data_IF_952761187318
#
_entry.id   IF_952761187318
#
_cell.length_a   1.000
_cell.length_b   1.000
_cell.length_c   1.000
_cell.angle_alpha   90.00
_cell.angle_beta   90.00
_cell.angle_gamma   90.00
#
_symmetry.space_group_name_H-M   'P 1'
#
loop_
_entity.id
_entity.type
_entity.pdbx_description
1 polymer ?
#
# COMPACT_ATOMS: atom_id res chain seq x y z
N UNK A 1 -21.00 -12.54 -21.04
CA UNK A 1 -19.95 -11.50 -21.67
C UNK A 1 -18.54 -11.46 -21.01
N UNK A 2 -17.70 -11.79 -21.80
CA UNK A 2 -16.12 -11.74 -21.87
C UNK A 2 -15.87 -10.30 -20.60
N UNK A 3 -15.19 -11.03 -19.73
CA UNK A 3 -14.43 -9.93 -18.85
C UNK A 3 -13.60 -8.52 -19.43
N UNK A 4 -14.26 -7.64 -19.63
CA UNK A 4 -13.52 -6.63 -20.25
C UNK A 4 -12.52 -5.81 -18.93
N UNK A 5 -10.76 -6.48 -19.11
CA UNK A 5 -10.11 -5.81 -17.79
C UNK A 5 -9.64 -4.43 -18.35
N UNK A 6 -9.45 -3.28 -17.52
CA UNK A 6 -8.84 -2.47 -17.19
C UNK A 6 -7.81 -2.32 -17.76
N UNK A 7 -7.16 -1.17 -18.83
CA UNK A 7 -5.72 -1.15 -19.49
C UNK A 7 -4.15 -0.93 -18.16
N UNK A 8 -3.60 -1.62 -18.59
CA UNK A 8 -2.28 -1.42 -17.70
C UNK A 8 -1.88 -0.31 -17.75
N UNK A 9 -2.05 1.02 -17.75
CA UNK A 9 -1.75 1.90 -17.17
C UNK A 9 -2.69 2.89 -16.34
N UNK A 10 -4.02 2.32 -17.16
CA UNK A 10 -4.81 3.02 -15.73
C UNK A 10 -4.63 1.84 -14.83
N UNK A 11 -4.56 0.78 -14.94
CA UNK A 11 -4.36 0.00 -13.37
C UNK A 11 -3.10 0.31 -12.82
N UNK A 12 -2.05 0.61 -13.49
CA UNK A 12 -0.47 0.85 -13.23
C UNK A 12 -0.91 2.46 -12.19
N UNK A 13 -1.55 3.44 -12.54
CA UNK A 13 -1.67 4.70 -12.02
C UNK A 13 -2.97 4.22 -10.50
N UNK A 14 -3.61 3.80 -10.56
CA UNK A 14 -4.68 3.35 -9.17
C UNK A 14 -3.80 2.55 -8.56
N UNK A 15 -2.90 1.57 -8.90
CA UNK A 15 -2.40 0.99 -7.87
C UNK A 15 -0.92 1.58 -7.29
N UNK A 16 -0.66 2.56 -7.99
CA UNK A 16 0.48 3.63 -7.14
C UNK A 16 -0.35 4.59 -6.46
N UNK A 17 -1.72 4.91 -6.32
CA UNK A 17 -2.37 5.45 -5.38
C UNK A 17 -3.50 4.99 -4.66
N UNK A 18 -2.81 3.40 -4.32
CA UNK A 18 -3.89 2.56 -3.86
C UNK A 18 -3.87 2.87 -2.17
N UNK A 19 -2.77 3.29 -1.50
CA UNK A 19 -2.28 3.62 -0.30
C UNK A 19 -3.12 4.63 -0.02
N UNK A 20 -3.06 6.01 -0.68
CA UNK A 20 -3.32 7.28 -0.41
C UNK A 20 -5.31 7.15 -0.77
N UNK A 21 -5.95 5.98 -1.55
CA UNK A 21 -7.28 6.03 -1.46
C UNK A 21 -7.87 5.07 -0.37
N UNK A 22 -7.14 4.29 -0.33
CA UNK A 22 -7.85 3.67 1.82
C UNK A 22 -7.32 5.04 2.25
N UNK A 23 -6.30 5.03 2.32
CA UNK A 23 -6.28 6.30 3.57
C UNK A 23 -7.10 7.20 3.68
N UNK A 24 -7.94 7.63 2.57
CA UNK A 24 -9.06 9.13 2.27
C UNK A 24 -10.27 8.05 2.91
N UNK A 25 -10.68 7.05 2.24
CA UNK A 25 -11.57 6.18 2.94
C UNK A 25 -11.87 5.67 4.49
N UNK A 26 -10.58 5.71 5.09
CA UNK A 26 -10.59 5.33 6.36
C UNK A 26 -10.36 6.49 6.68
N UNK A 27 -10.44 7.88 6.23
CA UNK A 27 -10.20 8.90 7.46
C UNK A 27 -8.60 9.03 7.80
N UNK A 28 -7.94 8.45 7.48
CA UNK A 28 -6.86 8.42 8.11
C UNK A 28 -6.19 10.28 8.50
N UNK A 29 -5.81 10.15 9.76
CA UNK A 29 -5.18 11.51 9.98
C UNK A 29 -4.16 12.06 9.15
N UNK A 30 -4.56 13.28 8.67
CA UNK A 30 -3.84 14.05 7.81
C UNK A 30 -3.39 15.34 8.79
N UNK A 31 -2.14 14.93 8.81
CA UNK A 31 -0.77 15.90 9.62
C UNK A 31 -0.65 17.46 8.67
N UNK A 32 -0.51 18.16 9.56
CA UNK A 32 -0.33 19.93 9.29
C UNK A 32 1.15 19.41 8.05
N UNK A 33 1.57 20.23 7.78
CA UNK A 33 2.96 20.30 7.10
C UNK A 33 4.03 20.29 7.89
N UNK A 34 5.10 20.08 7.71
CA UNK A 34 6.07 19.66 8.76
C UNK A 34 6.86 21.02 9.40
N UNK A 35 6.77 22.12 8.50
CA UNK A 35 7.47 23.05 9.19
C UNK A 35 6.41 24.48 9.92
N UNK A 36 5.31 23.68 9.17
CA UNK A 36 4.01 25.02 10.05
C UNK A 36 3.80 24.11 11.43
N UNK A 37 3.61 22.67 11.54
CA UNK A 37 3.50 21.91 12.58
C UNK A 37 4.69 22.58 13.18
N UNK A 38 6.33 22.60 13.13
CA UNK A 38 7.17 22.93 14.46
C UNK A 38 6.78 24.43 14.33
N UNK A 39 6.70 25.33 13.42
CA UNK A 39 6.33 26.89 13.66
C UNK A 39 5.08 26.64 15.39
N UNK A 40 4.18 25.95 15.02
CA UNK A 40 3.61 26.33 15.79
C UNK A 40 3.33 25.88 16.77
N UNK A 41 4.75 24.72 17.27
CA UNK A 41 4.97 24.03 18.55
C UNK A 41 6.06 25.02 19.19
N UNK A 42 7.11 25.56 18.23
CA UNK A 42 7.98 26.75 18.80
C UNK A 42 6.91 27.74 19.46
N UNK A 43 5.73 28.02 19.44
CA UNK A 43 4.93 28.84 19.79
C UNK A 43 3.60 28.56 20.58
N UNK A 44 4.09 27.41 21.09
CA UNK A 44 3.28 26.88 21.88
C UNK A 44 2.65 27.21 23.08
N UNK A 45 3.60 28.01 23.66
CA UNK A 45 3.76 28.79 25.02
C UNK A 45 2.48 29.96 24.64
N UNK A 46 2.65 30.72 23.93
CA UNK A 46 1.63 31.89 23.44
C UNK A 46 0.27 31.03 23.26
N UNK A 47 -0.16 30.71 22.29
CA UNK A 47 -1.12 29.29 22.02
C UNK A 47 -1.74 29.32 23.34
N UNK A 48 -1.02 28.28 24.40
CA UNK A 48 -1.45 28.06 25.45
C UNK A 48 -2.09 29.00 26.78
N UNK A 49 -1.10 30.36 26.65
CA UNK A 49 -1.57 31.55 27.83
C UNK A 49 -2.69 32.39 26.56
N UNK A 50 -3.18 32.12 25.12
CA UNK A 50 -4.47 32.57 24.25
C UNK A 50 -5.50 31.23 24.67
N UNK A 51 -5.07 30.44 24.59
CA UNK A 51 -6.21 29.91 25.58
C UNK A 51 -6.83 29.96 26.82
N UNK A 52 -5.52 30.04 27.56
CA UNK A 52 -5.91 30.29 29.28
C UNK A 52 -6.78 31.51 29.59
N UNK A 53 -6.03 32.64 28.81
CA UNK A 53 -7.54 33.77 28.42
C UNK A 53 -8.46 33.34 27.86
N UNK A 54 -8.91 32.47 27.18
CA UNK A 54 -10.64 32.30 26.22
C UNK A 54 -10.76 31.56 27.60
N UNK A 55 -10.60 30.87 28.30
CA UNK A 55 -11.36 29.56 29.15
C UNK A 55 -11.26 30.98 29.97
N UNK A 56 -10.59 32.26 30.67
CA UNK A 56 -11.19 32.97 31.87
C UNK A 56 -12.40 33.95 31.44
N UNK A 57 -13.21 34.31 30.20
CA UNK A 57 -13.86 34.23 29.60
C UNK A 57 -15.23 34.10 30.30
N UNK A 58 -15.40 34.61 31.64
CA UNK A 58 -16.70 34.09 32.09
C UNK A 58 -16.91 33.80 33.36
N UNK A 59 -15.45 33.87 33.89
CA UNK A 59 -14.72 32.91 35.12
C UNK A 59 -14.20 34.54 35.78
N UNK A 60 -14.45 34.44 37.51
CA UNK A 60 -14.23 35.59 38.51
C UNK A 60 -13.32 35.33 39.33
N UNK A 61 -12.74 34.42 38.55
CA UNK A 61 -10.78 34.47 39.05
C UNK A 61 -10.01 34.13 38.14
N UNK A 62 -8.92 34.72 37.99
CA UNK A 62 -7.63 34.77 37.47
C UNK A 62 -6.61 33.29 37.17
N UNK A 63 -7.49 32.55 35.80
CA UNK A 63 -6.41 31.73 35.34
C UNK A 63 -5.00 32.34 35.00
N UNK A 64 -3.86 31.68 36.30
CA UNK A 64 -2.84 31.76 35.75
C UNK A 64 -2.07 30.67 35.66
N UNK A 65 -1.06 30.42 34.62
CA UNK A 65 -0.22 29.55 33.57
C UNK A 65 0.35 28.62 34.65
N UNK A 66 -0.04 27.48 34.87
CA UNK A 66 0.87 26.58 35.53
C UNK A 66 1.85 25.73 35.95
N UNK A 67 3.11 25.67 36.70
CA UNK A 67 4.10 25.50 36.58
C UNK A 67 4.54 24.30 35.55
N UNK A 68 4.08 22.94 35.69
CA UNK A 68 3.86 21.66 35.62
C UNK A 68 3.22 21.81 34.07
N UNK A 69 2.56 22.75 33.45
CA UNK A 69 2.43 22.76 32.05
C UNK A 69 3.32 23.46 31.33
N UNK A 70 3.67 24.73 31.95
CA UNK A 70 5.28 25.56 31.19
C UNK A 70 5.98 24.38 31.01
N UNK A 71 6.85 23.90 32.37
CA UNK A 71 7.74 22.60 31.90
C UNK A 71 7.98 21.74 30.79
N UNK A 72 6.17 21.01 30.33
CA UNK A 72 5.97 20.42 29.46
C UNK A 72 5.77 21.18 28.04
N UNK A 73 5.28 21.98 28.06
CA UNK A 73 4.94 23.20 26.72
C UNK A 73 7.09 23.09 26.59
N UNK A 74 7.77 23.67 27.51
CA UNK A 74 8.98 23.69 27.05
C UNK A 74 9.91 22.82 26.66
N UNK A 75 9.36 21.25 26.72
CA UNK A 75 9.85 19.92 26.87
C UNK A 75 9.71 20.02 25.27
N UNK A 76 8.31 20.12 25.01
CA UNK A 76 8.05 20.18 23.22
C UNK A 76 8.46 20.99 22.35
N UNK A 77 8.46 22.62 23.29
CA UNK A 77 9.29 23.38 22.51
C UNK A 77 10.65 23.52 22.01
N UNK A 78 11.29 22.83 22.99
CA UNK A 78 13.03 21.96 22.79
C UNK A 78 13.03 21.13 21.82
N UNK A 79 12.46 19.52 22.17
CA UNK A 79 11.97 18.88 20.85
C UNK A 79 12.08 19.75 19.74
N UNK A 80 11.06 20.25 19.21
CA UNK A 80 10.90 21.42 18.10
C UNK A 80 12.36 22.08 17.32
N UNK A 81 12.53 22.79 18.62
CA UNK A 81 14.12 22.94 18.16
C UNK A 81 15.03 22.56 17.80
N UNK A 82 14.99 21.24 18.42
CA UNK A 82 16.39 19.85 17.90
C UNK A 82 16.06 20.01 16.79
N UNK A 83 14.75 19.66 16.31
CA UNK A 83 13.99 18.96 14.74
C UNK A 83 15.05 19.78 13.35
N UNK A 84 14.69 19.65 12.07
CA UNK A 84 15.34 20.18 11.18
C UNK A 84 14.70 21.19 10.75
N UNK A 85 15.30 22.37 10.54
CA UNK A 85 14.86 23.91 10.22
C UNK A 85 14.98 24.16 8.53
N UNK A 86 15.03 23.31 8.06
CA UNK A 86 15.17 23.52 6.57
C UNK A 86 16.19 24.64 6.10
N UNK A 87 16.91 25.19 6.93
CA UNK A 87 18.28 26.13 6.15
C UNK A 87 19.87 25.86 6.79
N UNK A 88 19.80 24.63 7.97
CA UNK A 88 20.98 24.53 8.13
C UNK A 88 20.89 22.93 9.03
N UNK A 89 21.27 21.57 8.65
CA UNK A 89 21.06 20.28 9.41
C UNK A 89 21.99 20.55 10.55
N UNK A 90 21.83 20.74 11.99
CA UNK A 90 22.12 20.31 12.97
C UNK A 90 22.48 18.94 12.98
N UNK A 91 21.46 18.00 12.32
CA UNK A 91 21.54 16.65 12.69
C UNK A 91 20.91 16.27 11.00
N UNK A 92 22.12 15.82 10.30
CA UNK A 92 22.02 15.11 9.34
C UNK A 92 20.98 13.75 9.07
N UNK A 93 20.82 13.55 9.96
CA UNK A 93 20.73 12.14 10.15
C UNK A 93 19.08 11.80 10.69
N UNK A 94 18.02 12.73 10.24
CA UNK A 94 16.71 12.56 10.33
C UNK A 94 16.00 13.36 9.46
N UNK A 95 15.32 12.75 8.46
CA UNK A 95 14.28 13.08 7.41
C UNK A 95 13.09 13.79 7.96
N UNK A 96 12.79 14.60 7.22
CA UNK A 96 11.97 15.61 7.55
C UNK A 96 10.02 14.59 7.74
N UNK A 97 10.12 13.99 7.37
CA UNK A 97 9.30 12.84 7.86
C UNK A 97 9.23 12.18 8.81
N UNK A 98 10.38 11.58 9.47
CA UNK A 98 10.43 11.26 10.97
C UNK A 98 10.13 12.09 11.51
N UNK A 99 11.28 13.67 11.22
CA UNK A 99 11.14 14.67 12.38
C UNK A 99 10.06 15.36 12.94
N UNK A 100 8.83 15.02 11.57
CA UNK A 100 7.30 15.18 11.59
C UNK A 100 6.63 14.48 12.41
N UNK A 101 6.87 13.02 12.12
CA UNK A 101 6.33 12.13 12.83
C UNK A 101 6.58 11.70 14.81
N UNK A 102 7.54 12.50 14.93
CA UNK A 102 8.96 12.52 16.63
C UNK A 102 7.47 13.88 17.08
N UNK A 103 7.54 14.53 16.41
CA UNK A 103 6.99 16.12 16.65
C UNK A 103 5.84 15.89 17.03
N UNK A 104 4.45 15.13 15.85
CA UNK A 104 3.02 14.55 16.34
C UNK A 104 3.78 13.44 17.77
N UNK A 105 4.21 12.76 17.73
CA UNK A 105 4.45 11.61 19.03
C UNK A 105 4.57 12.34 20.08
N UNK A 106 5.38 13.63 20.14
CA UNK A 106 5.22 14.07 21.85
C UNK A 106 4.14 14.68 21.79
N UNK A 107 3.65 15.35 20.85
CA UNK A 107 2.58 15.90 21.14
C UNK A 107 1.28 15.69 21.33
N UNK A 108 1.05 14.01 20.80
CA UNK A 108 -0.14 12.92 21.24
C UNK A 108 0.35 12.49 22.54
N UNK A 109 1.40 12.16 22.75
CA UNK A 109 1.59 11.64 23.93
C UNK A 109 1.18 13.05 25.42
N UNK A 110 1.74 13.57 25.42
CA UNK A 110 1.14 14.87 25.96
C UNK A 110 -0.30 15.00 25.92
N UNK A 111 -1.16 14.98 24.88
CA UNK A 111 -2.75 15.03 24.53
C UNK A 111 -3.23 13.71 25.74
N UNK A 112 -2.75 13.03 25.08
CA UNK A 112 -3.44 11.65 25.63
C UNK A 112 -3.31 11.55 27.33
N UNK A 113 -2.10 12.11 27.66
CA UNK A 113 -1.54 11.86 29.55
C UNK A 113 -2.10 13.15 29.99
N UNK A 114 -2.76 14.17 29.44
CA UNK A 114 -3.63 15.23 30.47
C UNK A 114 -5.72 14.88 30.07
N UNK A 115 -5.63 14.38 28.89
CA UNK A 115 -7.18 13.78 28.71
C UNK A 115 -7.39 12.39 29.77
N UNK A 116 -6.35 11.52 30.14
CA UNK A 116 -6.39 10.61 31.20
C UNK A 116 -6.26 11.39 32.85
N UNK A 117 -5.19 12.05 33.28
CA UNK A 117 -5.20 12.98 34.21
C UNK A 117 -6.67 13.75 34.35
N UNK A 118 -7.62 14.00 33.62
CA UNK A 118 -8.64 14.84 33.84
C UNK A 118 -9.44 14.24 33.40
N UNK A 119 -9.95 12.56 33.25
CA UNK A 119 -10.63 11.62 33.38
C UNK A 119 -10.92 10.83 34.44
N UNK A 120 -9.35 10.91 35.48
CA UNK A 120 -9.50 10.37 36.84
C UNK A 120 -10.05 11.13 37.67
N UNK A 121 -9.72 12.90 37.29
CA UNK A 121 -10.20 13.63 38.32
C UNK A 121 -11.64 14.27 38.00
N UNK A 122 -12.49 14.06 36.89
CA UNK A 122 -13.30 14.40 36.41
C UNK A 122 -14.56 13.61 35.94
N UNK A 123 -14.66 12.15 36.51
CA UNK A 123 -15.21 11.28 36.81
C UNK A 123 -16.48 11.41 37.27
N UNK A 124 -16.75 12.60 37.81
CA UNK A 124 -17.53 13.48 38.99
C UNK A 124 -18.34 14.62 38.34
N UNK A 125 -17.60 15.39 37.22
CA UNK A 125 -18.34 16.71 36.74
C UNK A 125 -17.86 16.76 35.54
N UNK A 126 -17.62 16.21 34.30
CA UNK A 126 -17.91 16.35 33.34
C UNK A 126 -16.73 16.03 32.27
N UNK A 127 -17.07 16.15 30.79
CA UNK A 127 -15.84 15.51 29.62
C UNK A 127 -14.62 16.64 29.69
N UNK A 128 -13.47 15.64 29.70
CA UNK A 128 -12.05 16.09 30.04
C UNK A 128 -11.17 17.32 29.36
N UNK A 129 -11.80 17.16 27.82
CA UNK A 129 -11.02 17.73 26.39
C UNK A 129 -11.14 19.06 26.49
N UNK A 130 -12.19 19.94 26.83
CA UNK A 130 -12.40 20.86 26.92
C UNK A 130 -11.61 21.82 28.46
N UNK A 131 -11.44 20.87 28.81
CA UNK A 131 -10.99 21.24 30.25
C UNK A 131 -9.58 21.60 30.31
N UNK A 132 -8.95 21.52 29.92
CA UNK A 132 -7.45 21.82 30.06
C UNK A 132 -6.82 22.84 28.96
N UNK A 133 -6.13 23.96 29.26
CA UNK A 133 -5.96 24.92 27.74
C UNK A 133 -5.02 24.41 26.81
N UNK A 134 -3.93 23.72 27.62
CA UNK A 134 -2.70 22.37 27.10
C UNK A 134 -3.40 22.11 25.95
N UNK A 135 -4.28 21.03 26.13
CA UNK A 135 -5.05 20.21 25.36
C UNK A 135 -5.53 20.90 24.20
N UNK A 136 -6.40 22.01 24.72
CA UNK A 136 -6.97 23.00 23.13
C UNK A 136 -5.65 23.16 22.62
N UNK A 137 -4.76 23.53 22.87
CA UNK A 137 -3.48 24.05 21.84
C UNK A 137 -2.89 23.49 21.17
N UNK A 138 -2.99 21.62 21.80
CA UNK A 138 -2.24 20.90 21.18
C UNK A 138 -3.38 20.45 20.43
N UNK A 139 -4.76 20.26 20.60
CA UNK A 139 -5.58 20.02 19.35
C UNK A 139 -6.05 20.79 18.25
N UNK A 140 -5.12 21.94 18.31
CA UNK A 140 -5.15 22.83 17.65
C UNK A 140 -4.29 22.87 16.46
N UNK A 141 -2.99 22.67 17.08
CA UNK A 141 -1.75 22.45 16.61
C UNK A 141 -1.50 20.71 16.09
N UNK A 142 -2.59 19.86 16.42
CA UNK A 142 -2.39 18.70 15.54
C UNK A 142 -3.82 19.16 14.59
N UNK A 143 -4.53 20.21 14.33
CA UNK A 143 -5.46 20.05 13.46
C UNK A 143 -6.60 19.25 13.64
N UNK A 144 -6.74 18.70 14.65
CA UNK A 144 -7.98 17.73 14.86
C UNK A 144 -9.16 18.44 14.73
N UNK A 145 -9.82 17.49 14.52
CA UNK A 145 -11.68 17.76 14.43
C UNK A 145 -12.44 16.57 14.24
N UNK A 146 -13.87 16.38 14.20
CA UNK A 146 -14.78 15.22 13.88
C UNK A 146 -14.39 14.28 12.70
N UNK A 147 -13.79 15.10 11.23
CA UNK A 147 -13.12 14.85 9.86
C UNK A 147 -11.77 14.50 10.25
N UNK A 148 -10.95 15.04 11.07
CA UNK A 148 -9.56 14.85 11.34
C UNK A 148 -8.56 13.64 12.20
N UNK A 149 -9.68 13.30 13.03
CA UNK A 149 -8.88 12.64 13.98
C UNK A 149 -8.18 11.42 13.84
N UNK A 150 -7.10 11.29 14.94
CA UNK A 150 -5.76 10.24 14.88
C UNK A 150 -5.92 8.96 14.98
N UNK A 151 -5.96 8.37 14.26
CA UNK A 151 -6.19 6.62 13.73
C UNK A 151 -5.17 5.78 14.51
N UNK A 152 -5.29 4.51 15.47
CA UNK A 152 -4.24 3.70 16.22
C UNK A 152 -3.14 3.79 15.55
N UNK A 153 -3.13 3.36 14.23
CA UNK A 153 -1.84 3.37 13.51
C UNK A 153 -0.70 4.49 13.11
N UNK A 154 -1.41 5.99 13.33
CA UNK A 154 -0.69 7.34 13.70
C UNK A 154 -0.32 7.08 15.08
N UNK A 155 -0.73 6.65 15.88
CA UNK A 155 -0.64 7.24 17.43
C UNK A 155 0.59 6.31 17.25
N UNK A 156 0.48 4.75 17.17
CA UNK A 156 1.57 3.59 17.28
C UNK A 156 3.09 4.26 16.82
N UNK A 157 3.01 4.22 15.46
CA UNK A 157 4.08 5.02 14.32
C UNK A 157 4.74 6.62 15.38
N UNK A 158 3.95 7.43 15.30
CA UNK A 158 4.73 8.51 15.90
C UNK A 158 5.06 8.44 17.08
N UNK A 159 4.40 7.99 17.87
CA UNK A 159 4.87 7.63 19.24
C UNK A 159 6.05 6.87 19.60
N UNK A 160 6.19 5.71 18.60
CA UNK A 160 7.33 4.89 18.63
C UNK A 160 8.62 5.85 17.92
N UNK A 161 8.30 6.53 17.37
CA UNK A 161 9.38 7.29 16.38
C UNK A 161 9.99 8.58 17.95
N UNK A 162 9.12 9.14 18.03
CA UNK A 162 9.05 9.49 19.86
C UNK A 162 10.37 9.04 20.22
N UNK A 163 9.80 7.85 21.42
CA UNK A 163 10.42 7.38 21.76
C UNK A 163 11.70 6.70 21.63
N UNK A 164 11.91 6.39 20.07
CA UNK A 164 13.00 5.82 19.31
C UNK A 164 14.20 6.82 19.39
N UNK A 165 13.24 8.34 19.17
CA UNK A 165 14.38 9.36 18.65
C UNK A 165 15.34 9.54 20.57
N UNK A 166 14.21 9.74 21.50
CA UNK A 166 14.57 10.06 23.37
C UNK A 166 15.42 8.71 23.57
N UNK A 167 15.31 7.56 22.95
CA UNK A 167 16.39 6.36 23.74
C UNK A 167 17.23 6.56 22.37
N UNK A 168 17.70 6.66 21.47
CA UNK A 168 19.00 7.33 20.71
C UNK A 168 19.71 7.90 20.97
N UNK A 169 20.77 7.57 21.63
CA UNK A 169 22.54 9.24 22.34
C UNK A 169 21.67 9.17 23.45
N UNK A 170 20.79 8.23 24.15
CA UNK A 170 20.41 9.03 25.42
C UNK A 170 19.98 10.59 25.58
N UNK A 171 19.34 11.34 23.91
CA UNK A 171 18.44 12.56 24.21
C UNK A 171 17.69 12.42 24.82
N UNK A 172 16.87 11.92 25.52
CA UNK A 172 16.15 12.22 26.49
C UNK A 172 16.53 12.97 28.08
N UNK A 173 18.24 12.73 28.03
CA UNK A 173 18.86 12.84 29.26
C UNK A 173 19.40 14.41 29.33
N UNK A 174 18.58 15.41 27.71
CA UNK A 174 18.68 17.05 27.55
C UNK A 174 17.31 16.99 28.06
N UNK A 175 15.92 16.66 28.20
CA UNK A 175 14.79 17.34 28.74
C UNK A 175 14.85 16.94 30.33
N UNK A 176 14.75 18.03 31.08
CA UNK A 176 14.33 18.26 32.58
C UNK A 176 13.25 17.19 32.80
N UNK A 177 11.77 17.51 32.27
CA UNK A 177 10.74 16.72 32.30
C UNK A 177 10.61 15.58 32.09
N UNK A 178 11.20 14.51 31.25
CA UNK A 178 11.25 13.45 30.85
C UNK A 178 12.02 13.06 32.19
N UNK A 179 12.89 13.75 32.70
CA UNK A 179 13.99 13.01 33.97
C UNK A 179 13.39 13.04 35.20
N UNK A 180 12.59 14.12 35.45
CA UNK A 180 11.80 14.21 36.45
C UNK A 180 10.48 13.04 36.50
N UNK A 181 9.71 12.50 35.80
CA UNK A 181 9.16 11.86 35.56
C UNK A 181 9.44 10.30 35.15
N UNK A 182 9.65 9.44 37.05
CA UNK A 182 10.11 7.80 36.11
C UNK A 182 9.64 6.64 35.92
N UNK A 183 8.23 7.16 35.48
CA UNK A 183 7.31 6.76 34.47
C UNK A 183 6.84 6.84 33.35
N UNK A 184 7.80 7.92 32.41
CA UNK A 184 7.35 8.77 31.31
C UNK A 184 8.14 7.51 30.68
N UNK A 185 8.96 6.44 30.29
CA UNK A 185 8.87 5.72 29.30
C UNK A 185 8.18 4.36 29.52
N UNK A 186 7.69 4.18 30.74
CA UNK A 186 6.50 3.16 30.68
C UNK A 186 5.39 3.50 30.63
N UNK A 187 4.97 4.79 30.95
CA UNK A 187 3.64 5.22 30.10
C UNK A 187 4.01 5.21 28.77
N UNK A 188 4.75 5.68 28.14
CA UNK A 188 4.90 5.79 26.77
C UNK A 188 4.87 4.63 25.81
N UNK A 189 5.62 3.29 26.69
CA UNK A 189 5.67 2.24 25.98
C UNK A 189 4.07 1.45 26.44
N UNK A 190 3.25 1.92 27.30
CA UNK A 190 2.06 1.44 27.49
C UNK A 190 1.20 1.80 26.31
N UNK A 191 1.38 3.05 25.93
CA UNK A 191 0.14 3.77 24.89
C UNK A 191 0.78 3.03 23.55
N UNK A 192 2.41 2.96 23.50
CA UNK A 192 2.39 2.20 21.86
C UNK A 192 2.19 0.91 21.81
N UNK A 193 1.90 0.53 22.60
CA UNK A 193 1.89 -1.39 22.71
C UNK A 193 0.37 -0.68 23.06
N UNK A 194 -0.61 -0.66 23.46
CA UNK A 194 -2.39 -0.29 23.27
C UNK A 194 -2.82 -0.28 21.95
N UNK A 195 -2.13 1.17 21.14
CA UNK A 195 -2.76 1.58 19.70
C UNK A 195 -1.78 0.38 18.77
N UNK A 196 -0.78 0.01 18.95
CA UNK A 196 -1.02 -0.76 18.00
C UNK A 196 -1.18 -2.60 18.24
N UNK A 197 -1.81 -2.53 19.10
CA UNK A 197 -2.96 -3.77 18.83
C UNK A 197 -4.42 -3.67 18.66
N UNK A 198 -4.30 -2.17 18.73
CA UNK A 198 -5.24 -1.52 17.66
C UNK A 198 -5.51 -1.38 16.26
N UNK A 199 -4.34 -0.67 16.32
CA UNK A 199 -3.94 -1.14 14.55
C UNK A 199 -4.14 -2.47 13.79
N UNK A 200 -3.66 -3.50 14.31
CA UNK A 200 -3.53 -4.32 13.48
C UNK A 200 -4.23 -5.01 12.46
N UNK A 201 -5.80 -4.25 12.69
CA UNK A 201 -6.63 -4.72 11.44
C UNK A 201 -6.12 -3.77 10.37
N UNK A 202 -5.68 -2.58 10.32
CA UNK A 202 -5.30 -1.26 9.75
C UNK A 202 -4.15 -2.03 8.95
N UNK A 203 -3.31 -2.51 9.60
CA UNK A 203 -1.81 -3.15 9.19
C UNK A 203 -1.66 -4.69 8.30
N UNK A 204 -2.93 -5.15 8.38
CA UNK A 204 -3.39 -5.98 7.87
C UNK A 204 -3.98 -5.66 6.30
N UNK A 205 -4.47 -4.77 6.54
CA UNK A 205 -5.47 -4.38 5.33
C UNK A 205 -4.48 -3.93 4.26
N UNK A 206 -3.22 -2.59 5.01
CA UNK A 206 -2.09 -2.24 4.34
C UNK A 206 -1.24 -3.65 3.89
N UNK A 207 -1.16 -4.30 4.33
CA UNK A 207 0.14 -5.55 3.65
C UNK A 207 -0.55 -6.32 2.61
N UNK A 208 -2.24 -6.18 2.38
CA UNK A 208 -2.75 -6.57 1.09
C UNK A 208 -2.40 -5.60 -0.11
N UNK A 209 -2.55 -4.28 0.58
CA UNK A 209 -2.38 -3.07 -0.50
C UNK A 209 -0.51 -3.51 -1.18
N UNK A 210 0.23 -3.43 -0.13
CA UNK A 210 2.09 -3.29 -0.41
C UNK A 210 1.97 -4.50 -1.39
N UNK A 211 1.21 -5.86 -0.98
CA UNK A 211 1.44 -7.10 -1.83
C UNK A 211 1.03 -6.36 -3.32
N UNK A 212 -0.39 -6.21 -3.68
CA UNK A 212 -0.76 -5.37 -5.23
C UNK A 212 0.23 -4.85 -5.78
N UNK A 213 0.98 -3.42 -4.43
CA UNK A 213 2.42 -2.59 -5.15
C UNK A 213 3.89 -3.39 -5.35
N UNK A 214 3.78 -4.38 -4.60
CA UNK A 214 5.03 -5.10 -5.10
C UNK A 214 4.81 -5.60 -6.30
N UNK A 215 3.29 -6.37 -6.92
CA UNK A 215 3.31 -7.09 -8.07
C UNK A 215 3.51 -6.05 -9.03
N UNK A 216 2.91 -4.78 -8.53
CA UNK A 216 3.32 -3.96 -10.20
C UNK A 216 4.88 -3.67 -10.33
N UNK A 217 5.38 -3.50 -8.91
CA UNK A 217 6.82 -2.92 -9.24
C UNK A 217 8.05 -4.09 -10.01
N UNK A 218 7.56 -5.41 -9.04
CA UNK A 218 8.20 -6.84 -10.59
C UNK A 218 7.73 -6.46 -11.45
N UNK A 219 6.56 -6.36 -12.20
CA UNK A 219 5.93 -6.50 -13.84
C UNK A 219 6.27 -5.27 -14.56
N UNK A 220 6.22 -4.24 -13.90
CA UNK A 220 6.48 -2.59 -14.58
C UNK A 220 7.81 -2.25 -15.39
N UNK A 221 8.75 -3.01 -15.02
CA UNK A 221 10.10 -3.31 -16.11
C UNK A 221 10.49 -3.88 -17.27
N UNK A 222 9.45 -5.15 -17.24
CA UNK A 222 8.95 -5.75 -18.35
C UNK A 222 8.77 -5.81 -19.87
N UNK A 223 7.81 -4.60 -20.21
CA UNK A 223 7.42 -4.03 -21.07
C UNK A 223 8.60 -3.20 -22.01
N UNK A 224 9.31 -2.64 -21.51
CA UNK A 224 10.80 -1.87 -21.54
C UNK A 224 11.44 -2.89 -22.24
N UNK A 225 12.01 -3.64 -21.61
CA UNK A 225 13.15 -4.91 -21.27
C UNK A 225 12.87 -5.90 -22.61
N UNK A 226 11.26 -6.45 -22.46
CA UNK A 226 10.72 -7.11 -23.62
C UNK A 226 11.04 -6.37 -25.13
N UNK A 227 10.85 -4.89 -25.14
CA UNK A 227 10.67 -4.27 -26.70
C UNK A 227 12.45 -3.65 -26.88
N UNK A 228 13.03 -3.81 -25.87
CA UNK A 228 14.69 -3.53 -25.90
C UNK A 228 15.27 -4.52 -26.94
N UNK A 229 15.19 -5.95 -26.01
CA UNK A 229 15.08 -7.19 -26.81
C UNK A 229 14.43 -7.28 -28.42
N UNK A 230 13.29 -7.12 -28.47
CA UNK A 230 12.40 -6.82 -29.45
C UNK A 230 12.93 -6.43 -30.84
N UNK A 231 13.52 -4.96 -30.58
CA UNK A 231 14.48 -4.53 -31.46
C UNK A 231 15.86 -5.06 -32.11
N UNK A 232 16.11 -5.25 -30.93
CA UNK A 232 18.29 -6.32 -31.11
C UNK A 232 17.54 -7.40 -32.39
N UNK A 233 16.47 -8.42 -32.02
CA UNK A 233 16.11 -9.22 -32.51
C UNK A 233 15.56 -8.55 -34.06
N UNK A 234 14.79 -7.93 -34.17
CA UNK A 234 13.99 -7.22 -35.54
C UNK A 234 15.13 -6.68 -36.19
N UNK A 235 16.30 -6.13 -36.01
CA UNK A 235 17.71 -5.60 -36.30
C UNK A 235 17.92 -6.71 -36.86
N UNK A 236 18.83 -7.74 -35.95
CA UNK A 236 19.35 -9.16 -36.66
C UNK A 236 18.72 -9.89 -37.64
N UNK A 237 17.00 -9.93 -37.39
CA UNK A 237 16.66 -10.61 -38.03
C UNK A 237 16.74 -9.75 -39.95
N UNK A 238 16.46 -8.41 -39.77
CA UNK A 238 16.05 -7.48 -41.25
C UNK A 238 17.69 -7.63 -41.99
N UNK A 239 18.83 -7.79 -41.07
CA UNK A 239 20.37 -7.49 -41.75
C UNK A 239 20.50 -8.64 -42.19
N UNK A 240 19.62 -9.78 -41.76
CA UNK A 240 20.61 -11.49 -42.00
C UNK A 240 19.35 -11.79 -43.10
N UNK A 241 18.71 -11.03 -43.58
CA UNK A 241 17.32 -11.72 -44.44
C UNK A 241 17.36 -12.33 -45.51
N UNK A 242 18.71 -12.54 -46.40
CA UNK A 242 19.01 -13.09 -47.24
C UNK A 242 19.19 -14.49 -46.93
N UNK A 243 19.99 -14.70 -45.43
CA UNK A 243 20.44 -16.27 -45.04
C UNK A 243 18.97 -16.72 -44.13
N UNK A 244 18.17 -16.06 -44.27
CA UNK A 244 16.80 -16.90 -43.56
C UNK A 244 15.59 -16.88 -44.16
N UNK A 245 15.38 -18.43 -44.38
CA UNK A 245 14.37 -19.03 -44.78
C UNK A 245 12.78 -18.55 -43.81
N UNK A 246 11.76 -17.46 -44.47
CA UNK A 246 10.85 -17.46 -44.00
C UNK A 246 9.63 -18.24 -44.31
N UNK A 247 8.17 -18.69 -43.20
CA UNK A 247 7.97 -18.37 -42.20
C UNK A 247 9.22 -18.97 -41.23
N UNK A 248 9.50 -17.90 -39.94
CA UNK A 248 10.23 -18.52 -38.87
C UNK A 248 9.05 -19.24 -37.59
N UNK A 249 8.90 -20.06 -37.33
CA UNK A 249 8.09 -20.22 -35.70
C UNK A 249 8.44 -20.05 -34.73
N UNK A 250 7.90 -20.27 -33.84
CA UNK A 250 8.27 -20.01 -32.96
C UNK A 250 8.99 -20.90 -32.35
N UNK A 251 9.93 -22.31 -32.19
CA UNK A 251 10.92 -22.84 -31.96
C UNK A 251 12.13 -21.87 -32.60
N UNK A 252 12.39 -21.34 -33.91
CA UNK A 252 13.33 -20.77 -34.49
C UNK A 252 13.67 -19.43 -34.09
N UNK A 253 12.34 -18.68 -33.98
CA UNK A 253 12.40 -17.38 -32.88
C UNK A 253 13.24 -17.25 -31.86
N UNK A 254 12.85 -18.36 -30.62
CA UNK A 254 13.42 -18.40 -29.22
C UNK A 254 14.81 -18.80 -29.46
N UNK A 255 15.86 -19.75 -30.49
CA UNK A 255 16.60 -20.31 -30.90
C UNK A 255 17.38 -18.82 -31.43
N UNK A 256 16.97 -17.44 -32.20
CA UNK A 256 17.76 -16.58 -32.43
C UNK A 256 17.64 -15.74 -30.86
N UNK A 257 16.82 -16.23 -30.15
CA UNK A 257 17.22 -15.26 -29.07
C UNK A 257 18.10 -15.58 -27.83
N UNK A 258 18.15 -16.71 -28.20
CA UNK A 258 19.66 -18.01 -27.17
C UNK A 258 20.72 -17.27 -28.15
N UNK A 259 20.82 -17.29 -29.73
CA UNK A 259 21.87 -16.42 -30.47
C UNK A 259 22.22 -14.65 -29.69
N UNK A 260 21.40 -13.88 -29.33
CA UNK A 260 21.27 -13.06 -29.15
C UNK A 260 21.81 -12.62 -27.75
N UNK A 261 21.88 -14.29 -26.96
CA UNK A 261 22.21 -13.58 -25.27
C UNK A 261 21.09 -13.12 -24.69
N UNK A 262 19.97 -13.62 -24.59
CA UNK A 262 18.83 -13.15 -23.95
C UNK A 262 19.21 -13.72 -22.64
N UNK A 263 18.89 -13.04 -21.70
CA UNK A 263 18.79 -13.22 -20.62
C UNK A 263 17.85 -14.13 -20.18
N UNK A 264 17.36 -15.29 -19.07
CA UNK A 264 17.02 -16.20 -18.90
C UNK A 264 15.23 -16.30 -19.09
N UNK A 265 15.38 -14.80 -17.65
CA UNK A 265 14.00 -14.33 -17.38
C UNK A 265 13.11 -14.14 -18.83
N UNK A 266 13.63 -13.10 -19.64
CA UNK A 266 13.27 -12.91 -21.01
C UNK A 266 12.87 -13.76 -22.32
N UNK A 267 13.75 -14.74 -22.10
CA UNK A 267 13.39 -15.93 -22.62
C UNK A 267 12.63 -16.54 -22.45
N UNK A 268 12.41 -17.05 -21.20
CA UNK A 268 11.42 -17.48 -20.50
C UNK A 268 9.73 -17.28 -21.08
N UNK A 269 9.94 -15.48 -20.93
CA UNK A 269 8.61 -14.83 -20.95
C UNK A 269 8.09 -14.43 -22.18
N UNK A 270 9.33 -14.55 -23.41
CA UNK A 270 8.94 -14.91 -24.75
C UNK A 270 8.54 -15.83 -25.13
N UNK A 271 8.52 -16.75 -24.26
CA UNK A 271 8.20 -18.14 -24.67
C UNK A 271 6.89 -18.99 -24.17
N UNK A 272 6.71 -17.89 -23.07
CA UNK A 272 5.59 -18.10 -22.20
C UNK A 272 3.70 -17.42 -23.26
N UNK A 273 4.45 -16.65 -23.44
CA UNK A 273 3.79 -15.24 -24.23
C UNK A 273 2.65 -15.53 -25.17
N UNK A 274 3.86 -15.94 -25.98
CA UNK A 274 4.01 -16.42 -27.61
C UNK A 274 3.07 -17.88 -27.77
N UNK A 275 1.85 -18.21 -28.47
CA UNK A 275 1.15 -18.98 -28.99
C UNK A 275 1.81 -20.15 -30.00
N UNK A 276 1.62 -21.20 -29.87
CA UNK A 276 2.19 -22.00 -30.96
C UNK A 276 2.21 -22.27 -31.88
N UNK A 277 1.25 -21.57 -32.57
CA UNK A 277 0.98 -21.34 -33.70
C UNK A 277 1.52 -19.84 -34.45
N UNK A 278 2.51 -18.99 -33.44
CA UNK A 278 2.75 -17.97 -33.89
C UNK A 278 4.05 -18.44 -34.91
N UNK A 279 4.10 -17.67 -35.81
CA UNK A 279 5.18 -17.48 -36.93
C UNK A 279 5.25 -16.23 -37.25
N UNK A 280 6.82 -15.20 -37.73
CA UNK A 280 7.30 -14.22 -38.04
C UNK A 280 7.21 -14.46 -40.17
N UNK A 281 7.05 -13.80 -40.59
CA UNK A 281 7.17 -13.04 -42.14
C UNK A 281 7.22 -11.95 -42.80
N UNK A 282 8.07 -11.72 -43.57
CA UNK A 282 8.61 -10.58 -44.22
C UNK A 282 7.69 -10.73 -45.72
N UNK A 283 6.65 -9.35 -45.02
CA UNK A 283 5.57 -8.57 -46.16
C UNK A 283 6.29 -7.49 -46.98
N UNK A 284 6.44 -7.03 -47.80
CA UNK A 284 6.70 -5.56 -48.62
C UNK A 284 8.20 -4.66 -47.62
N UNK A 285 8.70 -5.87 -46.64
CA UNK A 285 10.11 -4.94 -46.12
C UNK A 285 9.88 -4.96 -45.01
N UNK A 286 8.50 -5.69 -44.20
CA UNK A 286 8.03 -5.46 -42.55
C UNK A 286 7.78 -6.85 -42.39
N UNK A 287 8.77 -6.95 -40.99
CA UNK A 287 8.76 -8.19 -40.68
C UNK A 287 7.15 -8.11 -40.07
N UNK A 288 6.64 -9.02 -40.29
CA UNK A 288 4.98 -9.12 -39.30
C UNK A 288 4.69 -10.27 -38.66
N UNK A 289 4.23 -10.50 -37.32
CA UNK A 289 3.93 -11.87 -36.76
C UNK A 289 2.46 -11.96 -37.32
N UNK A 290 2.38 -13.31 -36.62
CA UNK A 290 0.79 -13.67 -37.69
C UNK A 290 0.65 -15.12 -36.78
N UNK A 291 -0.44 -15.35 -36.21
CA UNK A 291 -1.18 -15.95 -35.05
C UNK A 291 -2.63 -16.22 -35.27
N UNK A 292 -3.63 -16.87 -34.92
CA UNK A 292 -5.21 -16.45 -34.70
C UNK A 292 -5.55 -15.55 -34.90
N UNK A 293 -5.35 -14.35 -34.44
CA UNK A 293 -5.85 -13.30 -34.22
C UNK A 293 -5.21 -12.57 -35.43
N UNK A 294 -4.26 -12.58 -36.58
CA UNK A 294 -4.24 -12.32 -37.67
C UNK A 294 -2.79 -11.66 -37.69
N UNK A 295 -2.13 -10.78 -38.43
CA UNK A 295 -1.16 -10.65 -38.97
C UNK A 295 -0.98 -8.98 -38.58
N UNK A 296 0.23 -8.97 -37.38
CA UNK A 296 0.85 -7.38 -36.90
C UNK A 296 2.30 -7.22 -37.55
N UNK A 297 2.96 -6.07 -36.54
CA UNK A 297 3.58 -5.52 -37.06
C UNK A 297 4.47 -6.42 -35.78
N UNK A 298 5.69 -6.87 -35.88
CA UNK A 298 6.03 -7.58 -35.07
C UNK A 298 6.09 -6.86 -33.65
N UNK A 299 6.88 -5.46 -33.85
CA UNK A 299 7.36 -5.25 -32.18
C UNK A 299 5.98 -4.04 -31.57
N UNK A 300 4.32 -3.88 -32.67
CA UNK A 300 3.25 -4.12 -31.98
C UNK A 300 2.91 -4.89 -31.50
N UNK A 301 3.04 -5.89 -32.07
CA UNK A 301 2.33 -7.10 -31.96
C UNK A 301 3.00 -7.67 -30.53
N UNK A 302 4.65 -7.61 -30.82
CA UNK A 302 4.93 -8.14 -28.83
C UNK A 302 4.37 -7.15 -28.16
N UNK A 303 4.50 -5.70 -27.87
CA UNK A 303 4.02 -4.39 -26.94
C UNK A 303 2.83 -5.09 -26.99
N UNK A 304 2.31 -5.64 -27.40
CA UNK A 304 0.76 -5.94 -26.87
C UNK A 304 0.69 -7.09 -26.47
N UNK A 305 1.18 -8.00 -26.43
CA UNK A 305 0.89 -9.50 -25.58
C UNK A 305 1.83 -9.34 -24.47
N UNK A 306 3.03 -8.18 -24.56
CA UNK A 306 4.07 -8.20 -22.82
C UNK A 306 2.56 -7.21 -22.08
N UNK A 307 2.11 -6.50 -22.42
CA UNK A 307 1.23 -5.52 -22.01
C UNK A 307 -0.39 -6.35 -21.32
N UNK A 308 -0.95 -7.06 -22.07
CA UNK A 308 -1.48 -7.96 -21.53
C UNK A 308 -1.09 -8.89 -20.79
N UNK A 309 -0.09 -9.18 -20.91
CA UNK A 309 0.40 -10.44 -19.84
C UNK A 309 0.76 -9.44 -18.14
N UNK A 310 1.12 -8.37 -18.50
CA UNK A 310 1.39 -7.36 -17.56
C UNK A 310 -0.15 -7.27 -17.22
N UNK A 311 -0.67 -6.72 -17.47
CA UNK A 311 -1.60 -6.39 -16.99
C UNK A 311 -2.69 -7.61 -16.40
N UNK A 312 -2.75 -8.48 -17.05
CA UNK A 312 -3.87 -9.87 -16.02
C UNK A 312 -2.55 -10.51 -14.97
N UNK A 313 -1.15 -10.32 -15.12
CA UNK A 313 -0.61 -10.23 -13.68
C UNK A 313 -0.75 -9.09 -12.60
N UNK A 314 -1.35 -8.25 -12.66
CA UNK A 314 -1.48 -7.29 -12.01
C UNK A 314 -3.05 -7.45 -11.72
N UNK A 315 -3.74 -7.79 -12.36
CA UNK A 315 -5.59 -8.19 -12.24
C UNK A 315 -5.27 -9.52 -11.40
N UNK A 316 -4.24 -10.22 -11.57
CA UNK A 316 -4.11 -11.34 -10.38
C UNK A 316 -4.35 -11.09 -9.25
N UNK A 317 -3.29 -9.87 -9.10
CA UNK A 317 -3.11 -9.56 -7.40
C UNK A 317 -4.38 -9.14 -7.14
N UNK A 318 -5.08 -8.03 -7.24
CA UNK A 318 -6.61 -7.64 -7.10
C UNK A 318 -7.62 -8.84 -6.49
N UNK A 319 -7.58 -10.06 -7.43
CA UNK A 319 -8.60 -11.48 -7.22
C UNK A 319 -8.05 -12.25 -6.38
N UNK A 320 -6.98 -12.08 -6.25
CA UNK A 320 -6.30 -12.90 -4.66
C UNK A 320 -6.32 -12.36 -3.69
N UNK A 321 -6.55 -10.62 -3.32
CA UNK A 321 -6.48 -10.25 -2.84
C UNK A 321 -8.56 -10.39 -2.18
N UNK A 322 -9.14 -9.63 -3.13
CA UNK A 322 -10.41 -9.75 -3.02
C UNK A 322 -10.92 -10.82 -2.72
N UNK A 323 -10.57 -12.02 -3.09
CA UNK A 323 -10.68 -13.56 -2.85
C UNK A 323 -10.47 -14.17 -1.42
N UNK A 324 -9.07 -13.48 -0.90
CA UNK A 324 -9.02 -13.66 0.85
C UNK A 324 -10.24 -13.01 1.62
N UNK A 325 -10.54 -11.49 1.13
CA UNK A 325 -11.04 -11.06 1.74
C UNK A 325 -12.66 -11.27 1.63
N UNK A 326 -13.05 -11.98 0.77
CA UNK A 326 -14.18 -12.51 1.17
C UNK A 326 -14.22 -13.64 1.66
N UNK A 327 -13.48 -14.55 1.98
CA UNK A 327 -13.26 -15.46 2.79
C UNK A 327 -13.12 -15.35 4.14
N UNK A 328 -12.15 -14.28 4.76
CA UNK A 328 -12.50 -13.50 5.83
C UNK A 328 -13.33 -13.06 6.47
N UNK A 329 -14.57 -12.24 5.60
CA UNK A 329 -15.48 -11.94 6.12
C UNK A 329 -16.78 -12.96 5.93
N UNK A 330 -16.59 -14.21 5.26
CA UNK A 330 -17.12 -15.56 5.72
C UNK A 330 -17.25 -15.93 6.65
N UNK A 331 -15.93 -16.35 7.26
CA UNK A 331 -15.40 -16.44 8.56
C UNK A 331 -15.67 -15.92 9.71
N UNK A 332 -15.69 -14.49 9.43
CA UNK A 332 -15.98 -13.48 10.44
C UNK A 332 -17.89 -13.70 10.73
N UNK A 333 -18.83 -14.11 9.71
CA UNK A 333 -19.70 -14.01 9.86
C UNK A 333 -20.62 -15.17 10.61
N UNK A 334 -19.40 -16.09 10.51
CA UNK A 334 -19.74 -17.38 11.09
C UNK A 334 -19.79 -17.51 12.65
N UNK A 335 -18.55 -16.83 13.25
CA UNK A 335 -18.53 -16.30 14.51
C UNK A 335 -19.31 -15.24 15.10
N UNK A 336 -20.22 -14.96 14.79
CA UNK A 336 -20.93 -14.14 15.80
C UNK A 336 -20.61 -13.89 17.06
N UNK A 337 -20.12 -12.37 17.53
CA UNK A 337 -19.91 -11.70 18.64
C UNK A 337 -18.25 -11.36 18.68
N UNK A 338 -17.31 -11.47 18.12
CA UNK A 338 -16.24 -10.83 18.60
C UNK A 338 -15.25 -9.97 17.66
N UNK A 339 -15.95 -10.23 16.62
CA UNK A 339 -15.24 -9.17 15.42
C UNK A 339 -15.64 -7.72 16.05
N UNK A 340 -14.79 -6.84 16.45
CA UNK A 340 -14.72 -5.44 16.42
C UNK A 340 -15.15 -4.76 15.17
N UNK A 341 -16.23 -3.50 15.58
CA UNK A 341 -17.16 -3.25 14.24
C UNK A 341 -16.07 -2.27 13.84
N UNK A 342 -14.63 -2.09 13.79
CA UNK A 342 -13.91 -1.94 13.25
C UNK A 342 -13.24 -2.67 11.80
N UNK A 343 -12.78 -4.04 12.36
CA UNK A 343 -12.26 -4.91 10.67
C UNK A 343 -13.08 -5.00 9.99
N UNK A 344 -14.81 -5.48 10.25
CA UNK A 344 -15.74 -5.03 9.10
C UNK A 344 -15.59 -3.95 7.87
N UNK A 345 -15.48 -2.72 8.59
CA UNK A 345 -15.69 -2.03 8.10
C UNK A 345 -14.22 -1.50 7.12
N UNK A 346 -13.29 -1.61 7.66
CA UNK A 346 -11.81 -1.52 6.96
C UNK A 346 -11.64 -2.70 5.71
N UNK A 347 -12.05 -4.00 6.12
CA UNK A 347 -12.53 -5.32 5.14
C UNK A 347 -13.17 -4.51 3.58
N UNK A 348 -14.43 -3.99 4.47
CA UNK A 348 -15.38 -3.12 3.10
C UNK A 348 -14.79 -1.94 2.64
N UNK A 349 -13.84 -0.84 3.11
CA UNK A 349 -13.17 0.09 2.81
C UNK A 349 -12.33 -0.25 1.79
N UNK A 350 -11.24 -1.15 2.08
CA UNK A 350 -10.44 -1.68 1.48
C UNK A 350 -10.81 -2.29 0.11
N UNK A 351 -11.84 -3.18 0.10
CA UNK A 351 -12.90 -3.55 -1.05
C UNK A 351 -13.35 -2.53 -2.15
N UNK A 352 -13.72 -1.29 -1.30
CA UNK A 352 -14.36 -0.49 -2.32
C UNK A 352 -13.17 0.40 -3.07
N UNK A 353 -11.73 0.55 -2.23
CA UNK A 353 -10.49 0.81 -3.08
C UNK A 353 -10.04 -0.02 -4.25
N UNK A 354 -10.75 -1.03 -4.31
CA UNK A 354 -9.87 -2.22 -5.13
C UNK A 354 -11.15 -2.06 -5.79
N UNK A 355 -12.21 -1.68 -6.30
CA UNK A 355 -13.62 -1.92 -7.30
C UNK A 355 -13.38 -1.26 -8.63
N UNK A 356 -11.74 -0.50 -8.70
CA UNK A 356 -11.72 -0.07 -9.73
C UNK A 356 -11.37 -1.36 -10.81
N UNK A 357 -10.55 -2.29 -9.84
CA UNK A 357 -9.98 -3.16 -10.74
C UNK A 357 -10.80 -4.50 -11.39
N UNK A 358 -11.70 -4.80 -10.63
CA UNK A 358 -13.01 -5.64 -10.57
C UNK A 358 -13.88 -5.11 -10.25
N UNK A 359 -15.11 -5.45 -11.99
CA UNK A 359 -16.00 -4.50 -11.89
C UNK A 359 -17.36 -5.62 -10.76
N UNK A 360 -17.54 -5.11 -9.93
CA UNK A 360 -18.68 -5.63 -8.88
C UNK A 360 -20.55 -5.37 -9.07
N UNK A 361 -20.65 -4.89 -10.46
CA UNK A 361 -22.12 -4.11 -10.89
C UNK A 361 -22.40 -5.50 -11.73
N UNK A 362 -23.41 -6.09 -12.18
CA UNK A 362 -24.56 -6.36 -13.15
C UNK A 362 -24.17 -6.98 -14.72
N UNK A 363 -23.12 -6.97 -14.63
CA UNK A 363 -22.52 -7.58 -16.26
C UNK A 363 -21.18 -8.22 -16.39
N UNK A 364 -20.09 -7.44 -15.89
CA UNK A 364 -18.69 -7.31 -15.88
C UNK A 364 -17.71 -8.56 -15.00
N UNK A 365 -18.52 -9.12 -14.43
CA UNK A 365 -17.75 -10.06 -13.20
C UNK A 365 -16.74 -11.07 -14.27
N UNK A 366 -15.58 -11.04 -13.14
CA UNK A 366 -14.37 -11.72 -13.58
C UNK A 366 -15.06 -13.48 -13.87
N UNK A 367 -14.84 -13.71 -15.35
CA UNK A 367 -15.11 -14.89 -15.84
C UNK A 367 -13.70 -15.92 -15.40
N UNK A 368 -14.06 -17.20 -15.00
CA UNK A 368 -13.23 -18.55 -15.31
C UNK A 368 -12.07 -18.15 -15.81
N UNK A 369 -12.19 -18.26 -17.40
CA UNK A 369 -10.98 -18.10 -18.19
C UNK A 369 -10.01 -16.94 -18.01
N UNK A 370 -10.95 -15.55 -17.94
CA UNK A 370 -9.81 -14.72 -17.53
C UNK A 370 -9.06 -14.67 -16.22
N UNK A 371 -10.08 -15.55 -15.13
CA UNK A 371 -9.61 -15.73 -13.71
C UNK A 371 -7.98 -16.55 -14.51
N UNK A 372 -8.60 -17.22 -14.88
CA UNK A 372 -7.27 -18.35 -15.04
C UNK A 372 -6.10 -17.99 -15.81
N UNK A 373 -6.49 -16.80 -17.15
CA UNK A 373 -5.23 -16.16 -17.70
C UNK A 373 -4.27 -15.27 -16.81
N UNK A 374 -5.53 -14.35 -15.57
CA UNK A 374 -4.62 -13.89 -14.84
C UNK A 374 -3.93 -14.42 -13.94
N UNK A 375 -4.34 -15.38 -13.30
CA UNK A 375 -3.26 -16.15 -12.07
C UNK A 375 -1.99 -16.85 -12.77
N UNK A 376 -2.48 -17.36 -14.13
CA UNK A 376 -1.55 -18.10 -15.05
C UNK A 376 -0.27 -17.11 -15.33
N UNK A 377 -0.68 -15.37 -15.52
CA UNK A 377 0.36 -14.56 -15.85
C UNK A 377 1.18 -14.34 -14.77
N UNK A 378 0.40 -14.17 -13.29
CA UNK A 378 0.90 -13.98 -12.70
C UNK A 378 2.19 -15.31 -12.06
N UNK A 379 1.59 -16.36 -11.98
CA UNK A 379 2.23 -16.96 -11.64
C UNK A 379 3.60 -17.53 -12.91
N UNK A 380 3.80 -17.12 -14.01
CA UNK A 380 5.20 -17.10 -14.56
C UNK A 380 5.75 -16.00 -14.33
N UNK A 381 5.60 -14.50 -13.70
CA UNK A 381 6.40 -13.68 -12.91
C UNK A 381 6.84 -14.37 -11.67
N UNK A 382 6.18 -15.00 -10.83
CA UNK A 382 6.96 -15.28 -9.63
C UNK A 382 7.81 -16.44 -10.04
N UNK A 383 7.65 -17.11 -10.88
CA UNK A 383 8.52 -18.13 -11.45
C UNK A 383 10.21 -17.96 -11.97
N UNK A 384 9.58 -16.74 -12.55
CA UNK A 384 11.51 -15.49 -13.04
C UNK A 384 11.65 -14.73 -12.20
N UNK A 385 10.92 -14.38 -10.97
CA UNK A 385 12.11 -13.67 -10.06
C UNK A 385 12.72 -14.36 -8.90
N UNK A 386 13.68 -13.67 -8.26
CA UNK A 386 14.05 -14.23 -7.03
C UNK A 386 13.35 -13.75 -6.06
N UNK A 387 12.15 -14.13 -4.91
CA UNK A 387 11.51 -14.05 -3.63
C UNK A 387 11.56 -12.88 -3.06
N UNK A 388 12.91 -11.83 -3.21
CA UNK A 388 12.82 -11.03 -2.67
C UNK A 388 11.62 -9.47 -3.16
N UNK A 389 11.17 -9.56 -4.28
CA UNK A 389 10.52 -8.45 -5.00
C UNK A 389 8.97 -8.11 -4.24
N UNK A 390 8.30 -9.50 -4.11
CA UNK A 390 6.89 -9.83 -3.65
C UNK A 390 6.74 -9.07 -1.98
N UNK A 391 6.11 -8.74 -1.41
CA UNK A 391 5.54 -8.31 -0.60
C UNK A 391 4.38 -9.47 -0.34
N UNK A 392 4.55 -10.29 0.60
CA UNK A 392 3.68 -11.90 0.74
C UNK A 392 3.37 -11.71 2.51
N UNK A 393 3.79 -10.61 3.22
CA UNK A 393 3.72 -10.84 4.79
C UNK A 393 2.13 -10.76 4.58
N UNK A 394 0.58 -10.63 3.83
CA UNK A 394 -0.51 -11.00 4.48
C UNK A 394 -0.98 -12.22 4.16
N UNK A 395 0.12 -12.77 4.02
CA UNK A 395 -0.10 -14.58 3.52
C UNK A 395 0.13 -15.38 4.43
N UNK A 396 1.12 -14.32 5.72
CA UNK A 396 2.36 -15.01 6.52
C UNK A 396 3.70 -15.65 5.37
N UNK A 397 4.00 -15.29 4.69
CA UNK A 397 5.36 -15.73 4.07
C UNK A 397 5.25 -16.21 2.76
N UNK A 398 6.10 -16.46 1.66
CA UNK A 398 5.94 -16.59 0.39
C UNK A 398 6.04 -17.99 -0.32
N UNK A 399 6.21 -19.15 0.82
CA UNK A 399 5.96 -20.16 0.32
C UNK A 399 4.07 -20.78 0.50
N UNK A 400 3.69 -20.07 1.95
CA UNK A 400 2.01 -20.02 1.84
C UNK A 400 1.47 -19.21 1.03
N UNK A 401 2.12 -18.50 0.35
CA UNK A 401 1.17 -17.14 -0.85
C UNK A 401 1.56 -18.09 -1.74
N UNK A 402 2.45 -18.77 -2.67
CA UNK A 402 2.89 -19.78 -3.56
C UNK A 402 1.34 -20.88 -3.74
N UNK A 403 1.52 -21.54 -1.88
CA UNK A 403 0.70 -22.81 -1.96
C UNK A 403 -0.77 -22.09 -2.20
N UNK A 404 -1.01 -20.80 -2.20
CA UNK A 404 -2.48 -20.49 -1.88
C UNK A 404 -2.58 -19.58 -3.77
N UNK A 405 -2.16 -19.34 -4.17
CA UNK A 405 -1.35 -18.83 -5.97
C UNK A 405 -1.84 -20.33 -6.56
N UNK A 406 -1.35 -21.27 -6.41
CA UNK A 406 -1.24 -22.93 -6.93
C UNK A 406 -2.93 -23.39 -6.75
N UNK A 407 -3.25 -23.18 -5.65
CA UNK A 407 -4.70 -23.43 -4.62
C UNK A 407 -6.00 -23.11 -5.94
N UNK A 408 -5.82 -21.46 -6.04
CA UNK A 408 -6.67 -20.76 -6.90
C UNK A 408 -6.28 -21.11 -8.53
N UNK A 409 -5.19 -21.15 -8.61
CA UNK A 409 -5.22 -22.30 -10.18
C UNK A 409 -6.08 -23.47 -10.73
N UNK A 410 -5.43 -24.26 -9.12
CA UNK A 410 -6.56 -25.81 -9.21
C UNK A 410 -7.80 -25.27 -9.57
N UNK A 411 -8.77 -24.47 -8.43
CA UNK A 411 -9.93 -24.74 -8.13
C UNK A 411 -10.45 -23.70 -9.52
N UNK A 412 -9.70 -22.74 -10.16
CA UNK A 412 -10.22 -22.22 -11.97
C UNK A 412 -10.32 -22.99 -12.95
N UNK A 413 -9.37 -23.77 -12.66
CA UNK A 413 -9.35 -25.06 -13.88
C UNK A 413 -9.90 -26.22 -13.92
N UNK A 414 -10.40 -26.48 -12.57
CA UNK A 414 -11.68 -27.61 -12.15
C UNK A 414 -13.04 -27.20 -12.78
N UNK A 415 -13.46 -25.37 -12.34
CA UNK A 415 -14.90 -25.15 -13.06
C UNK A 415 -14.88 -25.01 -14.06
N UNK A 416 -13.60 -25.01 -14.95
CA UNK A 416 -13.20 -24.73 -16.64
C UNK A 416 -13.66 -26.06 -17.09
N UNK A 417 -13.33 -27.16 -16.54
CA UNK A 417 -13.16 -28.50 -16.65
C UNK A 417 -14.83 -29.26 -16.87
N UNK A 418 -15.49 -28.59 -15.83
CA UNK A 418 -17.12 -29.08 -15.67
C UNK A 418 -17.86 -28.13 -16.64
N UNK A 419 -17.66 -26.80 -16.30
CA UNK A 419 -18.37 -26.63 -17.78
C UNK A 419 -18.36 -27.08 -18.96
N UNK A 420 -16.59 -27.74 -19.52
CA UNK A 420 -16.74 -28.24 -20.65
C UNK A 420 -17.50 -29.65 -20.90
N UNK A 421 -18.22 -30.34 -20.13
CA UNK A 421 -18.18 -31.59 -20.09
C UNK A 421 -20.12 -31.15 -20.33
N UNK A 422 -20.40 -29.88 -19.33
CA UNK A 422 -22.08 -29.96 -19.57
C UNK A 422 -22.04 -29.06 -20.70
N UNK A 423 -21.66 -28.36 -21.76
CA UNK A 423 -21.94 -28.13 -23.43
C UNK A 423 -21.80 -29.50 -24.30
N UNK A 424 -20.96 -30.37 -24.18
CA UNK A 424 -21.15 -31.41 -25.12
C UNK A 424 -21.97 -32.60 -24.44
N UNK A 425 -22.54 -32.48 -23.34
CA UNK A 425 -23.68 -33.53 -23.32
C UNK A 425 -24.91 -32.74 -23.82
N UNK A 426 -25.39 -31.42 -23.54
CA UNK A 426 -26.29 -30.97 -24.47
C UNK A 426 -26.39 -30.45 -26.05
N UNK A 427 -25.19 -30.78 -26.64
CA UNK A 427 -25.03 -31.04 -28.00
C UNK A 427 -25.22 -32.39 -28.45
N UNK A 428 -25.21 -33.30 -27.85
CA UNK A 428 -25.41 -35.04 -28.25
C UNK A 428 -26.84 -35.27 -27.77
N UNK A 429 -27.52 -33.96 -27.60
CA UNK A 429 -29.03 -34.08 -27.51
C UNK A 429 -30.27 -33.20 -27.75
N UNK A 430 -29.65 -32.79 -29.07
CA UNK A 430 -30.97 -32.04 -29.89
C UNK A 430 -30.54 -33.06 -31.42
#
# INVERSE_FOLDING_TARGET
MPYDAPEFTFLKNKTDNLQQSFAQLTKRYTSPAYLDLREKLLKLEDLYKKKLKEKQKGRWTKCEPDETRLDQIGCITQLANNMPNGQTAPNKEISFERAQSILIGSSLYRYARITRSYNILLGFFGQADDNSALNMALHEILGLSDDNSIDPLTWANCCSDYRNYLLKDDNYTSYSYINNDPDFFSNLEKMIVREQIKAQPMIKQLQYILFIQSVLRMIDSYPQKVMQLTNKLKTHLISQKAKITYPLDKSKLLSFLKILKADNDLYNIFNQFLPENYYITMLETKLVAVDDNGAKELEADISERITIYCQYALLAAYILVLTKLNEMQKLNSQFLYAVEYNEKKLIDDLKKSLKFAISEQDSNQVDDDTRNLALTSLQVFIDLNDQLVINTEAWGGFELFKGELHRQLVNVRHRLSETSYTDTTITHVM
#
